data_IF_186222623466
#
_entry.id   IF_186222623466
#
_cell.length_a   1.000
_cell.length_b   1.000
_cell.length_c   1.000
_cell.angle_alpha   90.00
_cell.angle_beta   90.00
_cell.angle_gamma   90.00
#
_symmetry.space_group_name_H-M   'P 1'
#
loop_
_entity.id
_entity.type
_entity.pdbx_description
1 polymer ?
#
# COMPACT_ATOMS: atom_id res chain seq x y z
N UNK A 1 -2.98 3.40 -15.44
CA UNK A 1 -4.09 3.91 -15.04
C UNK A 1 -3.72 4.61 -14.00
N UNK A 2 -3.73 6.07 -13.78
CA UNK A 2 -3.21 7.04 -12.84
C UNK A 2 -4.59 7.48 -11.88
N UNK A 3 -4.54 6.77 -10.88
CA UNK A 3 -5.65 7.77 -10.49
C UNK A 3 -5.04 9.18 -9.60
N UNK A 4 -5.90 9.95 -10.37
CA UNK A 4 -5.75 11.60 -9.78
C UNK A 4 -6.26 11.61 -8.52
N UNK A 5 -5.63 11.80 -7.88
CA UNK A 5 -5.79 12.44 -6.35
C UNK A 5 -6.14 14.19 -6.22
N UNK A 6 -7.29 14.62 -6.02
CA UNK A 6 -7.61 15.92 -6.07
C UNK A 6 -6.65 17.10 -5.82
N UNK A 7 -5.55 16.86 -4.75
CA UNK A 7 -4.33 17.81 -4.52
C UNK A 7 -2.83 17.84 -5.62
N UNK A 8 -3.45 17.70 -6.67
CA UNK A 8 -2.28 17.68 -7.72
C UNK A 8 -0.68 16.85 -7.79
N UNK A 9 -0.71 16.67 -6.86
CA UNK A 9 0.46 15.47 -6.37
C UNK A 9 0.24 14.37 -6.99
N UNK A 10 0.62 13.98 -8.31
CA UNK A 10 0.49 12.36 -8.76
C UNK A 10 1.20 11.60 -7.62
N UNK A 11 -0.09 10.66 -7.02
CA UNK A 11 0.40 9.19 -6.28
C UNK A 11 0.77 8.71 -7.57
N UNK A 12 2.72 8.62 -7.73
CA UNK A 12 2.79 6.95 -8.08
C UNK A 12 3.12 5.70 -7.02
N UNK A 13 3.03 4.76 -6.84
CA UNK A 13 2.87 3.83 -6.55
C UNK A 13 4.15 3.35 -6.03
N UNK A 14 4.58 3.62 -4.85
CA UNK A 14 6.33 2.63 -4.00
C UNK A 14 5.45 1.13 -4.74
N UNK A 15 6.91 0.99 -4.85
CA UNK A 15 6.80 -0.59 -5.60
C UNK A 15 7.72 -1.71 -4.21
N UNK A 16 8.13 -2.84 -3.95
CA UNK A 16 8.89 -3.54 -2.98
C UNK A 16 9.99 -3.44 -3.61
N UNK A 17 11.33 -3.14 -3.08
CA UNK A 17 12.53 -3.14 -3.45
C UNK A 17 12.63 -4.59 -4.37
N UNK A 18 13.75 -3.85 -5.44
CA UNK A 18 13.55 -5.16 -6.44
C UNK A 18 14.81 -5.79 -6.60
N UNK A 19 16.25 -5.26 -4.96
CA UNK A 19 16.89 -6.10 -5.11
C UNK A 19 16.70 -7.62 -4.49
N UNK A 20 17.30 -7.98 -5.12
CA UNK A 20 17.28 -9.88 -4.77
C UNK A 20 17.28 -10.30 -3.41
N UNK A 21 18.02 -9.72 -2.93
CA UNK A 21 18.42 -10.49 -1.37
C UNK A 21 17.59 -9.83 -0.28
N UNK A 22 16.88 -8.57 -0.56
CA UNK A 22 16.11 -7.57 0.18
C UNK A 22 14.81 -7.90 0.48
N UNK A 23 15.03 -8.24 2.48
CA UNK A 23 13.30 -9.24 2.64
C UNK A 23 13.19 -7.81 3.93
N UNK A 24 12.25 -7.09 3.04
CA UNK A 24 11.32 -6.22 4.10
C UNK A 24 12.61 -5.08 4.30
N UNK A 25 13.53 -4.98 3.57
CA UNK A 25 14.49 -3.41 3.91
C UNK A 25 15.57 -4.02 4.26
N UNK A 26 16.04 -5.28 4.67
CA UNK A 26 17.19 -5.96 5.50
C UNK A 26 17.54 -6.83 4.38
N UNK A 27 19.27 -7.01 4.45
CA UNK A 27 19.91 -7.69 3.43
C UNK A 27 20.62 -8.57 4.28
N UNK A 28 20.78 -10.01 4.46
CA UNK A 28 21.93 -10.92 5.21
C UNK A 28 23.15 -11.15 4.00
N UNK A 29 24.43 -11.10 4.33
CA UNK A 29 25.68 -10.60 4.29
C UNK A 29 26.23 -12.44 4.36
N UNK A 30 27.06 -12.94 3.84
CA UNK A 30 27.77 -13.99 3.76
C UNK A 30 28.11 -14.28 5.02
N UNK A 31 28.66 -13.86 5.87
CA UNK A 31 28.69 -14.41 7.84
C UNK A 31 27.73 -14.72 8.43
N UNK A 32 26.07 -14.26 7.87
CA UNK A 32 24.76 -14.47 8.84
C UNK A 32 24.89 -12.89 9.11
N UNK A 33 25.50 -11.97 9.08
CA UNK A 33 25.00 -10.47 9.23
C UNK A 33 24.05 -9.89 8.62
N UNK A 34 23.03 -9.23 9.48
CA UNK A 34 21.80 -8.42 8.52
C UNK A 34 22.07 -7.29 8.82
N UNK A 35 21.78 -6.76 7.85
CA UNK A 35 22.47 -4.75 7.14
C UNK A 35 20.67 -4.74 6.90
N UNK A 36 21.01 -3.32 6.81
CA UNK A 36 19.96 -2.80 5.93
C UNK A 36 20.32 -2.44 4.74
N UNK A 37 19.37 -2.46 3.51
CA UNK A 37 19.49 -2.80 2.53
C UNK A 37 19.68 -1.17 1.64
N UNK A 38 20.64 -1.39 1.24
CA UNK A 38 21.36 0.85 0.83
C UNK A 38 20.58 0.68 -0.36
N UNK A 39 19.60 0.17 -1.39
CA UNK A 39 18.84 0.24 -2.02
C UNK A 39 17.35 1.01 -2.10
N UNK A 40 17.16 0.37 -1.27
CA UNK A 40 15.65 0.89 -0.28
C UNK A 40 15.97 2.21 1.38
N UNK A 41 17.15 1.92 1.26
CA UNK A 41 17.13 2.59 3.05
C UNK A 41 16.76 2.15 3.83
N UNK A 42 16.66 0.48 4.26
CA UNK A 42 16.58 -0.20 5.30
C UNK A 42 14.74 -0.19 5.05
N UNK A 43 14.14 0.33 4.21
CA UNK A 43 12.18 0.14 4.52
C UNK A 43 11.64 -0.80 3.55
N UNK A 44 12.20 -1.47 2.64
CA UNK A 44 11.90 -2.43 1.57
C UNK A 44 10.67 -1.56 0.41
N UNK A 45 11.20 -0.69 0.08
CA UNK A 45 9.82 0.50 -0.81
C UNK A 45 10.73 1.53 -1.28
N UNK A 46 10.72 1.57 -2.59
CA UNK A 46 11.18 2.50 -3.70
C UNK A 46 10.30 3.17 -4.79
N UNK A 47 10.79 4.05 -5.49
CA UNK A 47 9.79 4.50 -6.65
C UNK A 47 9.46 3.78 -7.38
N UNK A 48 8.37 3.79 -7.87
CA UNK A 48 8.18 2.73 -8.98
C UNK A 48 8.46 3.04 -10.38
N UNK A 49 8.70 4.16 -10.75
CA UNK A 49 9.56 4.86 -11.91
C UNK A 49 10.92 4.50 -11.74
N UNK A 50 11.69 5.20 -10.93
CA UNK A 50 13.28 5.63 -10.30
C UNK A 50 13.57 4.32 -9.93
N UNK A 51 13.09 3.81 -9.17
CA UNK A 51 13.61 2.53 -8.61
C UNK A 51 14.44 3.09 -6.66
N UNK A 52 14.41 4.66 -7.13
CA UNK A 52 15.24 5.06 -6.15
C UNK A 52 14.49 4.54 -4.56
N UNK A 53 15.03 4.87 -3.84
CA UNK A 53 15.11 4.92 -1.96
C UNK A 53 14.10 6.53 -2.18
N UNK A 54 13.44 6.57 -2.04
CA UNK A 54 12.68 7.66 -1.33
C UNK A 54 12.67 7.92 0.01
N UNK A 55 13.23 9.51 0.27
CA UNK A 55 12.93 10.05 1.79
C UNK A 55 11.89 9.65 3.10
N UNK A 56 12.12 8.90 3.92
CA UNK A 56 11.71 8.69 4.85
C UNK A 56 10.30 9.27 4.97
N UNK A 57 10.03 10.77 4.94
CA UNK A 57 8.94 11.74 5.14
C UNK A 57 7.91 11.05 3.87
N UNK A 58 8.48 11.01 2.56
CA UNK A 58 7.58 10.97 1.82
C UNK A 58 7.22 9.59 1.34
N UNK A 59 8.20 8.57 2.11
CA UNK A 59 7.39 7.41 1.92
C UNK A 59 6.23 7.47 2.83
N UNK A 60 6.62 7.47 4.44
CA UNK A 60 5.33 7.81 5.58
C UNK A 60 3.85 8.39 4.71
N UNK A 61 4.08 9.34 4.34
CA UNK A 61 2.91 10.23 3.75
C UNK A 61 2.40 9.53 2.76
N UNK A 62 3.24 9.03 1.59
CA UNK A 62 2.48 8.04 0.59
C UNK A 62 1.72 6.74 1.54
N UNK A 63 2.46 6.45 2.04
CA UNK A 63 1.36 4.88 2.83
C UNK A 63 0.39 5.76 3.76
N UNK A 64 0.32 6.86 5.04
CA UNK A 64 -1.04 7.44 5.02
C UNK A 64 -2.14 7.72 4.43
N UNK A 65 -1.44 8.21 3.11
CA UNK A 65 -2.50 8.50 2.27
C UNK A 65 -3.15 7.14 1.83
N UNK A 66 -2.60 5.90 1.31
CA UNK A 66 -3.10 4.89 0.62
C UNK A 66 -3.87 4.37 1.73
N UNK A 67 -3.42 4.05 3.23
CA UNK A 67 -3.99 3.59 4.27
C UNK A 67 -5.54 4.63 4.13
N UNK A 68 -5.65 5.72 4.06
CA UNK A 68 -7.00 6.50 3.95
C UNK A 68 -7.36 6.05 2.90
N UNK A 69 -7.25 5.81 1.93
CA UNK A 69 -7.83 4.91 0.86
C UNK A 69 -8.39 3.65 1.01
N UNK A 70 -7.75 3.00 1.60
CA UNK A 70 -7.93 1.76 1.85
C UNK A 70 -8.99 1.74 2.91
N UNK A 71 -9.44 2.36 3.65
CA UNK A 71 -10.21 2.73 4.50
C UNK A 71 -11.19 3.11 4.36
N UNK A 72 -11.14 4.26 3.14
CA UNK A 72 -12.37 4.81 2.76
C UNK A 72 -13.36 3.89 1.74
N UNK A 73 -12.10 2.66 0.57
CA UNK A 73 -13.02 1.30 0.13
C UNK A 73 -13.80 0.50 0.76
N UNK A 74 -13.10 0.31 1.81
CA UNK A 74 -13.33 -0.94 3.02
C UNK A 74 -14.80 -0.56 3.61
N UNK A 75 -14.92 0.85 3.96
CA UNK A 75 -16.30 1.73 4.32
C UNK A 75 -17.42 1.72 3.48
N UNK A 76 -16.94 1.83 2.10
CA UNK A 76 -18.18 1.80 1.05
C UNK A 76 -18.76 0.48 1.02
N UNK A 77 -17.64 -0.80 0.79
CA UNK A 77 -17.85 -2.28 0.97
C UNK A 77 -18.47 -2.82 1.71
N UNK A 78 -18.36 -2.27 3.23
CA UNK A 78 -19.26 -2.76 4.32
C UNK A 78 -20.40 -1.82 3.94
N UNK A 79 -20.68 -0.70 3.18
CA UNK A 79 -22.02 -0.13 3.60
C UNK A 79 -22.53 -1.19 2.51
N UNK A 80 -21.91 -1.44 1.38
CA UNK A 80 -22.91 -2.26 -0.14
C UNK A 80 -22.95 -3.89 0.62
N UNK A 81 -22.48 -4.31 1.30
CA UNK A 81 -22.90 -5.54 1.84
C UNK A 81 -23.80 -5.56 3.19
N UNK A 82 -23.49 -4.79 3.70
CA UNK A 82 -24.96 -4.28 4.53
C UNK A 82 -26.42 -3.85 4.05
N UNK A 83 -26.27 -3.84 2.55
CA UNK A 83 -27.80 -3.00 1.71
C UNK A 83 -27.91 -3.99 1.02
N UNK A 84 -26.88 -5.13 0.77
CA UNK A 84 -27.24 -6.05 0.60
C UNK A 84 -28.07 -7.20 1.34
N UNK A 85 -27.74 -7.59 2.32
CA UNK A 85 -27.79 -8.32 3.29
C UNK A 85 -29.73 -8.29 3.76
N UNK A 86 -29.48 -7.05 3.90
CA UNK A 86 -30.72 -6.29 4.27
C UNK A 86 -31.95 -6.27 3.00
N UNK A 87 -30.96 -6.79 1.91
CA UNK A 87 -32.35 -6.73 0.86
C UNK A 87 -32.91 -8.44 0.86
N UNK A 88 -31.84 -9.29 0.83
CA UNK A 88 -32.08 -10.46 1.13
C UNK A 88 -32.92 -11.12 2.21
N UNK A 89 -33.02 -10.10 3.74
CA UNK A 89 -33.84 -10.55 4.57
C UNK A 89 -35.13 -9.90 4.16
N UNK A 90 -35.35 -8.93 3.36
CA UNK A 90 -36.27 -8.64 2.94
C UNK A 90 -37.45 -9.57 1.97
N UNK A 91 -36.35 -9.93 1.31
CA UNK A 91 -36.69 -11.09 0.28
C UNK A 91 -37.24 -12.23 0.81
N UNK A 92 -36.72 -12.73 2.16
CA UNK A 92 -37.08 -14.05 2.81
C UNK A 92 -38.21 -13.52 3.65
N UNK A 93 -38.49 -12.65 4.10
CA UNK A 93 -39.76 -12.07 4.83
C UNK A 93 -40.85 -12.07 4.16
N UNK A 94 -40.59 -12.36 2.56
CA UNK A 94 -42.50 -12.01 1.51
C UNK A 94 -42.54 -13.20 0.98
N UNK A 95 -41.26 -14.34 1.30
CA UNK A 95 -41.47 -15.65 0.17
C UNK A 95 -41.51 -16.73 1.52
#
# INVERSE_FOLDING_TARGET
MIQRGKDGIQKRLLKKCSYQDCDEGMVRAMLGTVSECAQCDGLGLVDAETGEALPKREIIRQLLIRLREEKRKFKEYSEGVRKQLQRLNDYERRH
#
